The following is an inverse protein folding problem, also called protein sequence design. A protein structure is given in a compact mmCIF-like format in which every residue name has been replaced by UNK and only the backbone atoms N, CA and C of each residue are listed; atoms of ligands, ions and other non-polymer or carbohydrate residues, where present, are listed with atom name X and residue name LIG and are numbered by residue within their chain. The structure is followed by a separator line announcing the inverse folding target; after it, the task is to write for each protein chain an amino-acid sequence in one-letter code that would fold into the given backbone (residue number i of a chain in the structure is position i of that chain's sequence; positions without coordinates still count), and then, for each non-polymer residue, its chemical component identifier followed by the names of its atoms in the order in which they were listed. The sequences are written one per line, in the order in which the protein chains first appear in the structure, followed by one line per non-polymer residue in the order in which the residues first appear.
data_IF_748771644114
#
_entry.id   IF_748771644114
#
_cell.length_a   1.000
_cell.length_b   1.000
_cell.length_c   1.000
_cell.angle_alpha   90.00
_cell.angle_beta   90.00
_cell.angle_gamma   90.00
#
_symmetry.space_group_name_H-M   'P 1'
#
loop_
_entity.id
_entity.type
_entity.pdbx_description
1 polymer ?
#
# COMPACT_ATOMS: atom_id res chain seq x y z
N UNK A 1 0.35 -1.68 4.99
CA UNK A 1 -0.91 -3.04 4.66
C UNK A 1 -0.97 -3.33 3.12
N UNK A 2 -0.24 -2.27 2.37
CA UNK A 2 -0.46 -2.20 0.27
C UNK A 2 -1.47 -1.74 0.15
N UNK A 3 -2.67 -1.95 0.77
CA UNK A 3 -4.40 -1.39 0.33
C UNK A 3 -4.41 0.27 0.15
N UNK A 4 -5.22 0.42 -0.96
CA UNK A 4 -4.98 1.71 -1.48
C UNK A 4 -6.45 2.35 -0.91
N UNK A 5 -6.62 3.39 -0.53
CA UNK A 5 -7.54 4.05 -0.41
C UNK A 5 -8.48 5.28 -1.41
N UNK A 6 -9.28 4.62 -1.51
CA UNK A 6 -10.52 5.22 -2.42
C UNK A 6 -11.89 5.86 -1.96
N UNK A 7 -11.63 7.29 -2.39
CA UNK A 7 -13.23 7.55 -1.93
C UNK A 7 -13.19 9.55 -2.73
N UNK A 8 -14.04 9.88 -2.68
CA UNK A 8 -14.91 11.35 -3.37
C UNK A 8 -16.13 10.55 -3.89
N UNK A 9 -16.56 11.15 -5.14
CA UNK A 9 -17.20 11.03 -6.01
C UNK A 9 -18.64 12.50 -6.24
N UNK A 10 -18.43 12.97 -5.61
CA UNK A 10 -19.37 14.67 -5.50
C UNK A 10 -18.24 15.98 -5.77
N UNK A 11 -18.28 16.18 -6.91
CA UNK A 11 -17.72 17.82 -6.81
C UNK A 11 -18.85 18.77 -6.94
N UNK A 12 -18.87 18.59 -5.65
CA UNK A 12 -20.13 19.56 -5.35
C UNK A 12 -19.50 20.45 -4.50
N UNK A 13 -19.62 22.40 -4.28
CA UNK A 13 -18.84 23.28 -3.41
C UNK A 13 -18.91 22.38 -2.01
N UNK A 14 -20.36 22.25 -1.66
CA UNK A 14 -20.06 22.15 -0.26
C UNK A 14 -20.74 20.20 0.26
N UNK A 15 -20.51 20.36 1.65
CA UNK A 15 -21.32 19.54 2.13
C UNK A 15 -22.50 19.33 2.07
N UNK A 16 -23.90 18.50 1.39
CA UNK A 16 -25.12 18.61 1.24
C UNK A 16 -25.62 16.94 1.56
N UNK A 17 -25.67 16.49 2.66
CA UNK A 17 -26.24 15.12 3.25
C UNK A 17 -28.09 15.26 3.37
N UNK A 18 -28.61 16.12 2.79
CA UNK A 18 -30.49 15.80 3.04
C UNK A 18 -30.57 16.88 1.99
N UNK A 19 -32.36 16.68 1.58
CA UNK A 19 -32.73 17.14 0.60
C UNK A 19 -31.87 17.37 -0.85
N UNK A 20 -31.44 16.73 -1.02
CA UNK A 20 -30.78 16.31 -2.53
C UNK A 20 -31.17 14.99 -2.76
N UNK A 21 -31.27 14.93 -4.34
CA UNK A 21 -31.13 13.55 -5.33
C UNK A 21 -30.16 12.90 -5.04
N UNK A 22 -28.70 13.25 -4.78
CA UNK A 22 -27.18 13.05 -4.72
C UNK A 22 -26.99 13.45 -3.27
N UNK A 23 -26.63 13.30 -2.35
CA UNK A 23 -26.65 13.40 -1.18
C UNK A 23 -24.60 13.34 -1.16
N UNK A 24 -23.80 14.21 -0.90
CA UNK A 24 -22.12 14.47 -0.58
C UNK A 24 -21.42 12.94 -0.18
N UNK A 25 -20.81 12.32 -0.91
CA UNK A 25 -19.96 11.42 -1.16
C UNK A 25 -19.04 11.14 0.39
N UNK A 26 -18.97 10.82 1.23
CA UNK A 26 -18.06 10.55 2.16
C UNK A 26 -17.16 9.68 2.46
N UNK A 27 -18.05 8.44 1.99
CA UNK A 27 -17.38 7.18 2.39
C UNK A 27 -15.99 7.08 1.77
N UNK A 28 -14.98 6.35 2.81
CA UNK A 28 -13.65 6.19 2.57
C UNK A 28 -13.91 4.29 2.35
N UNK A 29 -13.37 3.70 1.37
CA UNK A 29 -12.66 2.53 0.75
C UNK A 29 -11.45 2.39 0.69
N UNK A 30 -11.01 0.88 0.63
CA UNK A 30 -9.80 0.46 0.97
C UNK A 30 -9.92 -0.86 -0.22
N UNK A 31 -9.69 -0.50 -1.08
CA UNK A 31 -9.08 -1.83 -2.33
C UNK A 31 -7.92 -2.13 -2.17
N UNK A 32 -8.25 -3.58 -2.40
CA UNK A 32 -7.13 -4.67 -2.22
C UNK A 32 -6.32 -5.05 -3.50
N UNK A 33 -5.34 -4.79 -3.76
CA UNK A 33 -4.58 -5.12 -5.22
C UNK A 33 -4.93 -7.28 -4.93
N UNK A 34 -4.88 -7.28 -6.18
CA UNK A 34 -4.24 -8.86 -6.41
C UNK A 34 -3.07 -9.16 -5.41
N UNK A 35 -2.47 -9.13 -5.61
CA UNK A 35 -1.12 -9.40 -4.80
C UNK A 35 -1.50 -9.29 -3.28
N UNK A 36 -2.62 -8.84 -2.76
CA UNK A 36 -2.72 -8.99 -1.66
C UNK A 36 -3.15 -10.13 -0.96
N UNK A 37 -3.87 -10.93 -1.97
CA UNK A 37 -4.16 -12.28 -1.94
C UNK A 37 -3.88 -13.25 -0.63
N UNK A 38 -4.57 -13.72 -0.03
CA UNK A 38 -4.04 -15.11 0.97
C UNK A 38 -3.21 -15.87 0.20
N UNK A 39 -3.54 -16.24 -0.90
CA UNK A 39 -2.69 -17.27 -1.93
C UNK A 39 -1.36 -16.68 -2.08
N UNK A 40 -0.63 -15.34 -1.91
CA UNK A 40 0.42 -15.06 -2.01
C UNK A 40 1.02 -14.36 -0.74
N UNK A 41 0.74 -15.15 0.40
CA UNK A 41 1.14 -14.01 1.68
C UNK A 41 2.12 -14.85 2.01
N UNK A 42 2.79 -16.53 1.57
CA UNK A 42 3.86 -16.74 1.74
C UNK A 42 5.04 -16.20 0.55
N UNK A 43 4.79 -15.61 -0.43
CA UNK A 43 5.71 -14.48 -1.07
C UNK A 43 5.82 -13.36 -1.23
N UNK A 44 5.17 -13.10 0.02
CA UNK A 44 5.13 -11.42 0.45
C UNK A 44 6.25 -11.23 1.16
N UNK A 45 7.23 -10.24 0.91
CA UNK A 45 8.34 -10.15 2.20
C UNK A 45 7.56 -8.99 2.96
N UNK A 46 8.37 -9.49 3.91
CA UNK A 46 8.16 -7.97 5.49
C UNK A 46 9.65 -7.89 5.78
N UNK A 47 9.67 -6.41 6.09
CA UNK A 47 10.83 -5.61 6.29
C UNK A 47 11.16 -6.18 7.78
N UNK A 48 12.75 -6.46 8.02
CA UNK A 48 12.90 -7.54 9.63
C UNK A 48 13.57 -6.38 10.31
N UNK A 49 14.51 -5.84 9.26
CA UNK A 49 15.28 -4.00 10.07
C UNK A 49 15.47 -3.39 8.54
N UNK A 50 16.08 -2.21 9.03
CA UNK A 50 16.54 -0.98 8.27
C UNK A 50 17.76 -0.44 9.13
N UNK A 51 19.04 0.04 8.30
CA UNK A 51 20.36 0.31 9.22
C UNK A 51 20.00 2.00 9.66
N UNK A 52 19.24 2.74 8.95
CA UNK A 52 19.04 4.17 9.28
C UNK A 52 16.93 4.17 9.13
N UNK A 53 16.53 5.09 9.96
CA UNK A 53 15.45 5.58 9.99
C UNK A 53 15.36 6.44 9.33
N UNK A 54 16.19 7.47 8.79
CA UNK A 54 15.89 8.70 8.29
C UNK A 54 17.19 8.68 6.95
N UNK A 55 16.80 8.04 6.10
CA UNK A 55 17.75 7.86 4.81
C UNK A 55 18.10 9.72 3.83
N UNK A 56 19.16 9.94 3.68
CA UNK A 56 19.81 11.26 2.93
C UNK A 56 19.65 10.83 1.39
N UNK A 57 19.77 11.90 0.26
CA UNK A 57 19.99 11.45 -0.89
C UNK A 57 21.30 11.33 -1.41
N UNK A 58 21.20 10.33 -2.17
CA UNK A 58 22.52 9.62 -2.61
C UNK A 58 23.64 8.56 -1.25
N UNK A 59 23.08 8.58 -0.12
CA UNK A 59 23.57 7.89 0.50
C UNK A 59 23.14 5.94 0.48
N UNK A 60 24.01 4.98 0.46
CA UNK A 60 24.08 4.22 1.22
C UNK A 60 22.98 3.76 2.32
N UNK A 61 22.23 2.71 2.26
CA UNK A 61 21.34 2.08 3.64
C UNK A 61 21.75 0.64 3.43
N UNK A 62 21.02 -0.64 4.27
CA UNK A 62 20.83 -1.68 4.25
C UNK A 62 19.24 -2.18 4.83
N UNK A 63 18.74 -2.82 3.65
CA UNK A 63 17.24 -3.26 4.34
C UNK A 63 17.74 -4.58 4.43
N UNK A 64 17.01 -5.39 5.85
CA UNK A 64 16.47 -6.93 6.31
C UNK A 64 15.46 -7.07 5.50
N UNK A 65 15.32 -8.39 4.51
CA UNK A 65 13.49 -8.47 4.98
C UNK A 65 14.02 -10.10 4.78
N UNK A 66 12.52 -10.59 5.32
CA UNK A 66 12.20 -12.72 5.47
C UNK A 66 11.14 -12.41 4.21
N UNK A 67 11.66 -13.91 3.49
CA UNK A 67 10.34 -14.05 2.80
C UNK A 67 9.88 -15.74 3.21
N UNK A 68 8.89 -15.83 3.01
CA UNK A 68 8.51 -17.68 3.38
C UNK A 68 8.72 -18.92 2.14
N UNK A 69 8.04 -18.15 1.27
CA UNK A 69 8.61 -18.98 0.01
C UNK A 69 9.28 -18.18 -1.02
N UNK A 70 10.49 -18.55 -1.38
CA UNK A 70 11.07 -18.00 -2.68
C UNK A 70 12.57 -19.12 -3.21
N UNK A 71 12.62 -18.86 -4.15
CA UNK A 71 13.63 -19.77 -4.95
C UNK A 71 15.17 -18.91 -5.13
N UNK A 72 16.02 -19.21 -4.09
CA UNK A 72 17.26 -18.91 -4.31
C UNK A 72 17.98 -18.30 -5.23
N UNK A 73 18.22 -19.07 -6.38
CA UNK A 73 18.71 -19.00 -7.36
C UNK A 73 17.89 -18.11 -8.12
N UNK A 74 16.92 -16.70 -8.43
CA UNK A 74 16.28 -16.14 -8.96
C UNK A 74 15.70 -15.44 -8.05
N UNK A 75 16.37 -14.04 -7.07
CA UNK A 75 15.70 -12.94 -6.37
C UNK A 75 16.10 -12.06 -7.36
N UNK A 76 14.86 -11.42 -7.74
CA UNK A 76 15.77 -9.93 -8.23
C UNK A 76 14.62 -9.19 -7.47
N UNK A 77 14.73 -7.98 -6.96
CA UNK A 77 14.30 -6.94 -5.70
C UNK A 77 14.77 -5.61 -6.53
N UNK A 78 13.21 -4.51 -6.72
CA UNK A 78 13.34 -3.42 -7.12
C UNK A 78 12.61 -2.69 -5.97
N UNK A 79 13.63 -1.76 -5.94
CA UNK A 79 13.26 0.00 -4.87
C UNK A 79 12.93 0.74 -5.98
N UNK A 80 11.99 1.56 -5.69
CA UNK A 80 11.52 3.07 -6.12
C UNK A 80 11.67 4.21 -5.08
#
# INVERSE_FOLDING_TARGET
DGRIFVGGSNTHFGYVLSGVTFPTELRLEAYSPYYLDTSYSTSRPSIVSLSEDVMSYGSTFTLQFSVSNYVANNIQFTLY
#
